data_IF_528050848173
#
_entry.id   IF_528050848173
#
_cell.length_a   1.000
_cell.length_b   1.000
_cell.length_c   1.000
_cell.angle_alpha   90.00
_cell.angle_beta   90.00
_cell.angle_gamma   90.00
#
_symmetry.space_group_name_H-M   'P 1'
#
loop_
_entity.id
_entity.type
_entity.pdbx_description
1 polymer ?
#
# COMPACT_ATOMS: atom_id res chain seq x y z
N UNK A 1 -41.15 49.42 2.33
CA UNK A 1 -39.50 49.32 2.42
C UNK A 1 -39.25 48.13 3.00
N UNK A 2 -39.05 47.41 2.03
CA UNK A 2 -38.79 45.99 2.52
C UNK A 2 -37.75 45.83 2.21
N UNK A 3 -37.10 45.05 3.89
CA UNK A 3 -35.51 44.87 4.12
C UNK A 3 -34.91 43.66 3.03
N UNK A 4 -33.46 44.46 3.34
CA UNK A 4 -31.97 43.81 1.81
C UNK A 4 -32.59 42.02 2.77
N UNK A 5 -32.59 41.44 1.79
CA UNK A 5 -32.35 39.85 1.85
C UNK A 5 -31.10 39.69 2.30
N UNK A 6 -31.06 38.67 3.79
CA UNK A 6 -29.76 38.27 4.01
C UNK A 6 -28.93 36.96 3.10
N UNK A 7 -27.36 37.68 2.76
CA UNK A 7 -26.71 36.55 1.91
C UNK A 7 -26.95 35.54 2.25
N UNK A 8 -26.96 34.12 1.45
CA UNK A 8 -26.92 32.87 1.68
C UNK A 8 -25.41 32.64 2.44
N UNK A 9 -25.22 31.85 3.78
CA UNK A 9 -23.96 31.55 4.50
C UNK A 9 -23.78 30.45 3.23
N UNK A 10 -22.14 30.43 2.98
CA UNK A 10 -21.53 29.87 2.33
C UNK A 10 -21.35 28.41 2.70
N UNK A 11 -21.47 27.51 2.57
CA UNK A 11 -21.79 25.71 2.77
C UNK A 11 -20.11 25.27 2.65
N UNK A 12 -19.41 25.93 1.80
CA UNK A 12 -18.02 25.92 2.14
C UNK A 12 -17.27 25.51 3.03
N UNK A 13 -17.34 23.98 3.70
CA UNK A 13 -16.37 23.37 4.79
C UNK A 13 -14.89 24.22 4.52
N UNK A 14 -14.67 24.35 5.71
CA UNK A 14 -12.89 25.33 5.99
C UNK A 14 -12.22 24.11 5.56
N UNK A 15 -11.45 24.08 4.74
CA UNK A 15 -9.85 23.13 4.35
C UNK A 15 -9.61 22.75 6.14
N UNK A 16 -9.51 21.82 6.59
CA UNK A 16 -8.92 21.16 7.71
C UNK A 16 -7.74 21.73 7.34
N UNK A 17 -7.10 22.82 8.50
CA UNK A 17 -5.94 22.92 8.56
C UNK A 17 -4.92 21.36 8.64
N UNK A 18 -3.62 21.61 7.65
CA UNK A 18 -2.91 20.49 8.77
C UNK A 18 -1.97 20.52 9.77
N UNK A 19 -2.01 19.97 10.83
CA UNK A 19 -1.49 19.96 12.13
C UNK A 19 -0.27 20.40 11.91
N UNK A 20 -0.12 21.30 13.18
CA UNK A 20 1.37 21.47 13.37
C UNK A 20 2.30 20.86 13.07
N UNK A 21 3.57 21.01 12.77
CA UNK A 21 4.78 19.43 12.59
C UNK A 21 5.48 19.00 14.14
N UNK A 22 4.81 20.13 15.02
CA UNK A 22 5.29 19.83 16.44
C UNK A 22 4.27 18.46 17.04
N UNK A 23 3.14 18.48 16.54
CA UNK A 23 2.14 18.06 16.63
C UNK A 23 2.55 16.12 15.73
N UNK A 24 3.02 16.96 14.20
CA UNK A 24 3.36 15.64 13.56
C UNK A 24 4.67 14.46 14.19
N UNK A 25 6.18 15.42 14.78
CA UNK A 25 6.64 14.62 15.21
C UNK A 25 6.66 13.62 16.49
N UNK A 26 5.40 14.45 17.69
CA UNK A 26 5.55 14.41 18.92
C UNK A 26 4.51 12.78 18.62
N UNK A 27 3.20 12.47 17.58
CA UNK A 27 2.74 11.35 16.89
C UNK A 27 3.68 10.80 16.41
N UNK A 28 4.11 10.86 15.51
CA UNK A 28 5.31 9.84 15.21
C UNK A 28 6.30 9.38 16.23
N UNK A 29 6.78 9.97 16.84
CA UNK A 29 7.78 9.48 17.99
C UNK A 29 6.65 8.23 18.97
N UNK A 30 5.48 8.35 19.14
CA UNK A 30 4.71 7.37 20.19
C UNK A 30 4.25 6.86 19.24
N UNK A 31 4.24 6.42 18.21
CA UNK A 31 4.14 5.43 17.52
C UNK A 31 4.78 4.13 17.06
N UNK A 32 5.08 3.10 17.66
CA UNK A 32 6.23 2.11 17.47
C UNK A 32 5.65 1.87 15.84
N UNK A 33 5.37 1.09 15.41
CA UNK A 33 4.86 1.17 14.26
C UNK A 33 5.52 2.20 12.83
N UNK A 34 5.27 3.37 13.51
CA UNK A 34 5.95 4.48 12.54
C UNK A 34 7.45 4.45 12.05
N UNK A 35 7.75 3.58 13.76
CA UNK A 35 9.46 3.36 13.06
C UNK A 35 9.95 2.36 12.33
N UNK A 36 9.28 1.22 12.34
CA UNK A 36 9.24 0.25 11.28
C UNK A 36 9.03 0.90 9.60
N UNK A 37 7.96 1.38 9.43
CA UNK A 37 7.13 2.19 8.41
C UNK A 37 8.82 2.74 7.46
N UNK A 38 9.15 3.87 8.82
CA UNK A 38 10.11 4.77 8.14
C UNK A 38 11.39 4.31 7.86
N UNK A 39 12.08 3.32 8.82
CA UNK A 39 12.99 2.59 8.39
C UNK A 39 13.31 1.69 6.83
N UNK A 40 12.10 1.23 6.64
CA UNK A 40 11.84 0.84 5.79
C UNK A 40 11.73 1.53 4.37
N UNK A 41 11.11 2.89 4.42
CA UNK A 41 11.58 4.03 3.26
C UNK A 41 12.95 4.51 3.40
N UNK A 42 13.42 4.21 4.14
CA UNK A 42 14.58 4.80 4.06
C UNK A 42 16.12 3.77 3.65
N UNK A 43 15.65 2.40 3.59
CA UNK A 43 16.53 1.60 2.88
C UNK A 43 16.80 2.08 1.24
N UNK A 44 16.05 2.44 0.17
CA UNK A 44 16.70 3.06 -0.83
C UNK A 44 17.42 4.34 -0.65
N UNK A 45 17.61 5.38 0.88
CA UNK A 45 18.01 6.29 0.87
C UNK A 45 19.69 5.91 1.31
N UNK A 46 19.52 5.24 2.43
CA UNK A 46 21.12 4.22 2.95
C UNK A 46 21.73 3.72 1.81
N UNK A 47 20.67 3.17 0.52
CA UNK A 47 21.16 2.00 -0.61
C UNK A 47 22.25 3.23 -1.03
N UNK A 48 21.83 4.29 -1.86
CA UNK A 48 22.40 5.21 -2.81
C UNK A 48 23.64 5.43 -2.03
N UNK A 49 23.43 7.07 -0.64
CA UNK A 49 24.21 8.04 0.19
C UNK A 49 25.22 6.86 0.92
N UNK A 50 24.93 5.88 1.47
CA UNK A 50 26.28 5.24 1.74
C UNK A 50 26.46 3.52 1.06
N UNK A 51 25.94 3.06 0.39
CA UNK A 51 26.38 1.69 -0.17
C UNK A 51 26.44 1.76 -1.76
N UNK A 52 26.35 2.78 -2.37
CA UNK A 52 26.45 3.57 -3.42
C UNK A 52 25.86 2.74 -4.68
N UNK A 53 24.37 2.03 -3.87
CA UNK A 53 23.34 1.85 -5.08
C UNK A 53 22.92 2.57 -6.37
N UNK A 54 23.45 1.85 -7.34
CA UNK A 54 23.03 2.43 -8.70
C UNK A 54 21.27 2.68 -8.82
N UNK A 55 20.96 3.47 -9.70
CA UNK A 55 19.59 4.17 -10.05
C UNK A 55 18.51 2.77 -10.38
N UNK A 56 19.06 2.08 -11.07
CA UNK A 56 18.72 0.57 -11.24
C UNK A 56 18.34 -0.54 -9.91
N UNK A 57 19.28 -0.52 -9.27
CA UNK A 57 18.82 -1.07 -7.87
C UNK A 57 17.79 -0.61 -7.11
N UNK A 58 17.84 0.74 -7.21
CA UNK A 58 17.11 2.02 -5.96
C UNK A 58 15.75 1.12 -6.92
N UNK A 59 15.21 1.80 -8.36
CA UNK A 59 14.12 1.49 -8.67
C UNK A 59 13.75 0.23 -8.61
N UNK A 60 14.50 -0.83 -9.22
CA UNK A 60 14.04 -2.43 -8.42
C UNK A 60 13.69 -2.24 -7.22
N UNK A 61 14.14 -2.15 -6.02
CA UNK A 61 13.62 -1.92 -4.86
C UNK A 61 12.90 -1.36 -4.53
N UNK A 62 11.97 -0.34 -5.29
CA UNK A 62 10.79 0.40 -4.92
C UNK A 62 9.57 -0.66 -5.66
N UNK A 63 10.14 -1.02 -6.57
CA UNK A 63 9.05 -1.97 -7.56
C UNK A 63 9.08 -3.38 -6.81
N UNK A 64 10.29 -4.29 -6.09
CA UNK A 64 10.04 -5.32 -5.28
C UNK A 64 9.41 -4.79 -4.00
N UNK A 65 9.65 -3.54 -3.36
CA UNK A 65 8.72 -3.29 -2.14
C UNK A 65 7.41 -3.16 -2.50
N UNK A 66 6.90 -2.14 -3.47
CA UNK A 66 5.47 -2.26 -3.87
C UNK A 66 5.19 -3.67 -4.33
N UNK A 67 5.72 -4.37 -4.92
CA UNK A 67 4.75 -6.12 -5.40
C UNK A 67 5.34 -6.64 -4.18
N UNK A 68 5.83 -6.65 -3.05
CA UNK A 68 5.95 -7.59 -1.72
C UNK A 68 4.82 -7.05 -1.04
N UNK A 69 4.57 -5.50 -1.01
CA UNK A 69 3.37 -5.47 -0.53
C UNK A 69 1.69 -5.99 -0.10
N UNK A 70 2.21 -5.39 -1.59
CA UNK A 70 0.73 -6.23 -2.53
C UNK A 70 0.70 -7.57 -2.32
N UNK A 71 2.09 -8.65 -2.74
CA UNK A 71 1.43 -9.62 -2.39
C UNK A 71 1.41 -10.32 -0.72
N UNK A 72 1.98 -9.31 0.06
CA UNK A 72 1.45 -9.56 1.25
C UNK A 72 0.29 -9.67 2.07
N UNK A 73 -0.86 -8.31 1.21
CA UNK A 73 -1.66 -8.33 1.52
C UNK A 73 -2.81 -9.11 0.95
N UNK A 74 -2.64 -9.44 -0.51
CA UNK A 74 -3.31 -10.60 -1.05
C UNK A 74 -3.08 -11.96 -0.17
N UNK A 75 -2.03 -12.32 0.37
CA UNK A 75 -1.86 -13.75 1.32
C UNK A 75 -2.82 -13.55 2.36
N UNK A 76 -3.06 -12.48 2.68
CA UNK A 76 -3.88 -12.49 4.44
C UNK A 76 -5.03 -12.00 3.91
N UNK A 77 -5.40 -11.94 2.70
CA UNK A 77 -6.85 -11.87 2.33
C UNK A 77 -7.48 -13.50 2.29
N UNK A 78 -6.48 -14.16 1.55
CA UNK A 78 -6.59 -15.82 1.06
C UNK A 78 -7.82 -16.17 2.07
N UNK A 79 -6.79 -16.61 2.96
CA UNK A 79 -8.31 -17.53 3.90
C UNK A 79 -9.63 -17.13 4.43
N UNK A 80 -9.79 -15.53 4.34
CA UNK A 80 -10.62 -15.18 4.60
C UNK A 80 -11.92 -15.24 2.95
N UNK A 81 -11.36 -15.12 2.18
CA UNK A 81 -11.78 -15.50 1.06
C UNK A 81 -12.21 -17.05 0.71
N UNK A 82 -11.11 -17.74 1.08
CA UNK A 82 -11.82 -19.35 1.06
C UNK A 82 -12.88 -19.63 2.29
N UNK A 83 -12.72 -18.89 3.16
CA UNK A 83 -13.72 -19.15 4.05
C UNK A 83 -15.13 -19.12 4.04
N UNK A 84 -15.22 -17.58 3.32
CA UNK A 84 -16.71 -17.47 2.26
C UNK A 84 -16.35 -17.37 1.02
N UNK A 85 -15.83 -18.62 0.54
CA UNK A 85 -16.41 -19.22 -0.31
C UNK A 85 -16.96 -21.11 0.04
N UNK A 86 -16.29 -20.97 0.97
CA UNK A 86 -16.56 -22.65 1.42
C UNK A 86 -18.27 -22.92 2.18
N UNK A 87 -17.94 -22.00 2.78
CA UNK A 87 -19.60 -21.64 3.48
C UNK A 87 -20.84 -22.02 2.59
N UNK A 88 -20.55 -22.02 1.47
CA UNK A 88 -21.71 -22.42 -0.15
C UNK A 88 -21.27 -23.78 -0.50
N UNK A 89 -20.47 -24.26 -0.09
CA UNK A 89 -20.62 -25.50 -0.85
C UNK A 89 -19.85 -26.74 -0.03
N UNK A 90 -19.81 -26.84 1.22
CA UNK A 90 -20.42 -27.58 1.97
C UNK A 90 -21.23 -28.92 2.43
N UNK A 91 -22.10 -29.12 1.55
CA UNK A 91 -23.19 -29.53 1.84
C UNK A 91 -22.99 -31.98 1.41
N UNK A 92 -21.38 -31.77 0.85
CA UNK A 92 -21.12 -33.51 0.78
C UNK A 92 -19.69 -33.51 0.49
N UNK A 93 -19.74 -34.80 1.45
CA UNK A 93 -18.58 -35.11 1.28
C UNK A 93 -17.43 -35.14 2.67
N UNK A 94 -17.58 -36.51 2.83
CA UNK A 94 -16.42 -37.56 4.06
C UNK A 94 -14.71 -37.18 3.24
N UNK A 95 -14.17 -36.05 3.16
CA UNK A 95 -12.74 -36.47 2.89
C UNK A 95 -12.32 -36.51 3.75
N UNK A 96 -11.06 -37.56 3.81
CA UNK A 96 -9.90 -37.70 4.82
C UNK A 96 -9.18 -35.82 4.96
N UNK A 97 -9.32 -35.76 6.51
CA UNK A 97 -9.08 -34.03 7.02
C UNK A 97 -7.73 -33.90 6.53
N UNK A 98 -6.82 -34.71 6.17
CA UNK A 98 -4.97 -34.14 5.99
C UNK A 98 -5.33 -34.06 4.47
N UNK A 99 -6.00 -34.97 3.73
CA UNK A 99 -6.46 -34.60 2.08
C UNK A 99 -7.11 -33.53 1.98
N UNK A 100 -8.45 -32.67 2.62
CA UNK A 100 -9.03 -31.57 3.00
C UNK A 100 -7.84 -30.46 3.02
N UNK A 101 -7.03 -30.68 4.00
CA UNK A 101 -5.98 -29.30 4.55
C UNK A 101 -5.02 -29.09 3.04
N UNK A 102 -4.82 -30.49 2.58
CA UNK A 102 -3.30 -30.14 1.45
C UNK A 102 -3.97 -29.41 0.58
N UNK A 103 -5.21 -30.24 0.15
CA UNK A 103 -6.20 -29.25 -1.32
C UNK A 103 -6.40 -27.90 -1.19
N UNK A 104 -7.04 -27.76 0.38
CA UNK A 104 -7.17 -26.08 0.64
C UNK A 104 -6.06 -25.53 0.66
N UNK A 105 -4.86 -25.88 0.89
CA UNK A 105 -3.68 -25.59 0.43
C UNK A 105 -3.54 -24.90 -0.44
N UNK A 106 -3.27 -26.04 -1.71
CA UNK A 106 -2.86 -26.05 -2.90
C UNK A 106 -3.70 -24.33 -3.64
N UNK A 107 -4.90 -24.98 -3.53
CA UNK A 107 -6.08 -23.86 -3.90
C UNK A 107 -5.61 -22.57 -3.44
N UNK A 108 -5.26 -22.23 -2.20
CA UNK A 108 -5.15 -20.82 -1.96
C UNK A 108 -3.69 -20.30 -2.47
N UNK A 109 -2.64 -21.29 -2.39
CA UNK A 109 -1.50 -20.81 -3.11
C UNK A 109 -1.64 -20.38 -4.85
N UNK A 110 -2.67 -21.23 -5.52
CA UNK A 110 -2.98 -20.84 -7.15
C UNK A 110 -3.96 -19.77 -7.27
N UNK A 111 -4.82 -19.42 -6.04
CA UNK A 111 -5.66 -18.31 -5.76
C UNK A 111 -4.67 -17.03 -5.86
N UNK A 112 -3.57 -17.12 -4.54
CA UNK A 112 -2.94 -16.39 -4.54
C UNK A 112 -1.68 -15.97 -5.59
N UNK A 113 -1.15 -16.74 -6.68
CA UNK A 113 -0.46 -16.23 -7.59
C UNK A 113 -1.32 -15.86 -8.58
N UNK A 114 -2.54 -16.45 -8.75
CA UNK A 114 -3.46 -16.00 -9.70
C UNK A 114 -4.20 -14.41 -9.58
N UNK A 115 -4.54 -13.87 -8.12
CA UNK A 115 -4.47 -12.78 -7.70
C UNK A 115 -3.50 -11.46 -8.02
N UNK A 116 -2.27 -12.26 -7.07
CA UNK A 116 -1.14 -11.46 -7.63
C UNK A 116 -0.58 -11.10 -9.34
N UNK A 117 -0.83 -12.15 -9.94
CA UNK A 117 -1.04 -11.91 -11.56
C UNK A 117 -1.55 -10.73 -12.03
N UNK A 118 -2.81 -11.37 -11.69
CA UNK A 118 -4.15 -10.06 -12.45
C UNK A 118 -3.86 -8.80 -11.69
N UNK A 119 -3.84 -8.71 -9.80
CA UNK A 119 -3.94 -7.34 -9.45
C UNK A 119 -2.91 -6.66 -9.47
N UNK A 120 -1.24 -7.28 -9.34
CA UNK A 120 -0.24 -6.87 -9.87
C UNK A 120 -0.11 -6.38 -11.47
N UNK A 121 -0.80 -6.30 -11.90
CA UNK A 121 -1.20 -5.77 -13.75
C UNK A 121 0.17 -4.63 -13.37
N UNK A 122 -0.56 -3.57 -12.39
CA UNK A 122 0.47 -2.36 -12.99
C UNK A 122 2.12 -2.48 -12.28
N UNK A 123 2.28 -3.16 -11.81
CA UNK A 123 3.38 -3.48 -11.37
C UNK A 123 4.55 -4.68 -12.42
N UNK A 124 3.74 -4.88 -13.12
CA UNK A 124 4.39 -5.96 -14.73
C UNK A 124 4.47 -5.32 -15.87
N UNK A 125 3.34 -3.67 -15.64
CA UNK A 125 3.39 -3.01 -16.67
C UNK A 125 4.74 -1.90 -16.72
N UNK A 126 4.81 -1.54 -15.47
CA UNK A 126 6.16 -0.90 -15.53
C UNK A 126 7.46 -1.81 -16.03
N UNK A 127 7.31 -2.87 -16.06
CA UNK A 127 8.72 -3.76 -16.50
C UNK A 127 8.55 -3.41 -17.98
N UNK A 128 7.92 -2.96 -18.99
CA UNK A 128 7.64 -2.22 -20.49
C UNK A 128 8.62 -1.01 -20.65
N UNK A 129 8.53 -0.48 -20.02
CA UNK A 129 9.24 1.09 -20.85
C UNK A 129 10.80 1.00 -19.44
N UNK A 130 11.12 0.67 -18.07
CA UNK A 130 11.44 0.16 -17.08
C UNK A 130 12.99 -1.08 -17.46
N UNK A 131 12.29 -2.11 -18.82
CA UNK A 131 12.97 -3.45 -18.56
C UNK A 131 14.64 -3.64 -18.86
N UNK A 132 15.14 -2.29 -18.98
CA UNK A 132 16.74 -2.05 -19.42
C UNK A 132 17.38 -1.62 -18.37
N UNK A 133 16.43 -0.85 -17.38
CA UNK A 133 16.85 -0.49 -15.96
C UNK A 133 16.31 -1.90 -15.02
N UNK A 134 15.06 -2.63 -15.07
CA UNK A 134 14.89 -3.37 -14.11
C UNK A 134 15.32 -4.64 -14.55
N UNK A 135 16.09 -5.12 -15.94
CA UNK A 135 16.38 -6.63 -16.04
C UNK A 135 17.93 -5.99 -16.39
N UNK A 136 18.29 -5.24 -16.27
CA UNK A 136 19.72 -5.12 -16.81
C UNK A 136 20.88 -6.00 -16.29
N UNK A 137 21.81 -6.50 -17.01
CA UNK A 137 22.66 -7.57 -16.38
C UNK A 137 23.51 -7.39 -15.36
N UNK A 138 23.66 -5.83 -15.00
CA UNK A 138 24.22 -5.48 -13.86
C UNK A 138 23.45 -5.30 -12.72
N UNK A 139 22.28 -5.09 -12.72
CA UNK A 139 21.43 -5.42 -11.56
C UNK A 139 20.95 -6.70 -11.43
N UNK A 140 20.76 -8.31 -12.36
CA UNK A 140 20.44 -9.58 -12.25
C UNK A 140 22.34 -9.56 -11.32
N UNK A 141 23.63 -9.18 -11.69
CA UNK A 141 25.08 -9.73 -11.22
C UNK A 141 24.88 -9.43 -9.83
N UNK A 142 23.91 -7.96 -9.45
CA UNK A 142 24.57 -7.56 -7.78
C UNK A 142 23.27 -8.73 -7.28
N UNK A 143 22.15 -8.30 -7.65
CA UNK A 143 21.01 -9.49 -7.18
C UNK A 143 21.63 -10.66 -6.69
N UNK A 144 22.40 -11.65 -7.89
CA UNK A 144 22.60 -12.69 -7.79
C UNK A 144 23.97 -12.98 -6.62
N UNK A 145 24.73 -12.00 -6.92
CA UNK A 145 26.09 -12.42 -6.05
C UNK A 145 26.53 -11.17 -4.44
N UNK A 146 25.35 -10.44 -4.36
CA UNK A 146 25.49 -9.83 -3.52
C UNK A 146 24.40 -10.50 -2.31
N UNK A 147 24.76 -11.05 -0.97
CA UNK A 147 24.35 -11.63 0.05
C UNK A 147 23.08 -10.55 0.69
N UNK A 148 23.92 -9.58 1.03
CA UNK A 148 23.70 -7.80 1.70
C UNK A 148 22.00 -7.14 1.50
N UNK A 149 21.94 -7.56 -0.16
CA UNK A 149 20.57 -7.85 -0.92
C UNK A 149 19.54 -8.72 -0.56
N UNK A 150 19.92 -10.02 -0.48
CA UNK A 150 18.84 -10.61 -0.12
C UNK A 150 18.33 -10.18 1.55
N UNK A 151 19.56 -10.27 2.21
CA UNK A 151 18.87 -9.70 3.65
C UNK A 151 18.05 -8.39 3.38
N UNK A 152 18.53 -7.47 2.73
CA UNK A 152 17.41 -6.43 2.70
C UNK A 152 16.26 -6.53 1.85
N UNK A 153 16.07 -7.36 0.88
CA UNK A 153 14.91 -7.96 0.15
C UNK A 153 13.87 -8.95 1.40
N UNK A 154 14.35 -9.74 1.74
CA UNK A 154 14.20 -10.48 2.27
C UNK A 154 13.22 -9.93 3.59
N UNK A 155 13.91 -9.24 4.59
CA UNK A 155 13.91 -8.15 5.74
C UNK A 155 12.18 -7.51 5.76
N UNK A 156 12.28 -6.73 3.76
CA UNK A 156 11.27 -5.97 3.24
C UNK A 156 10.20 -6.45 3.05
N UNK A 157 10.38 -7.95 2.52
CA UNK A 157 9.34 -8.81 2.45
C UNK A 157 8.25 -9.47 3.45
N UNK A 158 9.22 -10.27 4.51
CA UNK A 158 8.75 -10.45 5.74
C UNK A 158 8.28 -8.98 6.79
N UNK A 159 8.50 -8.08 6.66
CA UNK A 159 8.34 -6.82 7.14
C UNK A 159 6.97 -6.56 6.26
N UNK A 160 6.52 -6.53 5.22
CA UNK A 160 4.82 -6.55 5.05
C UNK A 160 3.92 -7.79 5.54
N UNK A 161 4.61 -8.64 5.41
CA UNK A 161 3.54 -10.23 5.74
C UNK A 161 3.26 -9.75 6.96
N UNK A 162 4.63 -9.65 7.90
CA UNK A 162 4.09 -9.11 9.67
C UNK A 162 3.13 -8.03 9.64
N UNK A 163 3.69 -7.00 9.16
CA UNK A 163 2.59 -5.67 9.23
C UNK A 163 1.05 -6.03 8.36
N UNK A 164 1.14 -6.57 7.50
CA UNK A 164 -0.38 -7.89 6.82
C UNK A 164 -1.06 -8.53 7.75
N UNK A 165 -0.21 -9.02 8.36
CA UNK A 165 -1.16 -9.99 9.58
C UNK A 165 -1.38 -9.48 10.63
N UNK A 166 -0.63 -8.40 11.25
CA UNK A 166 -0.84 -7.50 12.43
C UNK A 166 -2.17 -6.62 12.03
N UNK A 167 -2.34 -6.35 10.82
CA UNK A 167 -3.34 -5.59 10.57
C UNK A 167 -4.90 -6.37 10.72
N UNK A 168 -4.62 -7.41 10.40
CA UNK A 168 -6.24 -8.07 10.81
C UNK A 168 -7.10 -8.05 9.68
N UNK A 169 -6.41 -7.94 8.45
CA UNK A 169 -7.24 -7.61 7.08
C UNK A 169 -8.94 -8.76 7.28
N UNK A 170 -8.42 -9.75 7.55
CA UNK A 170 -9.39 -11.60 7.93
C UNK A 170 -10.68 -10.68 8.46
N UNK A 171 -10.59 -9.99 9.72
CA UNK A 171 -11.83 -9.49 10.71
C UNK A 171 -12.19 -8.26 10.76
N UNK A 172 -11.33 -7.43 9.57
CA UNK A 172 -11.85 -6.13 9.44
C UNK A 172 -13.40 -6.29 8.57
N UNK A 173 -14.34 -4.73 9.01
CA UNK A 173 -15.57 -4.66 8.49
C UNK A 173 -15.53 -4.70 6.97
N UNK A 174 -16.23 -4.89 5.91
CA UNK A 174 -15.59 -4.67 4.66
C UNK A 174 -16.49 -3.15 4.09
N UNK A 175 -16.54 -2.35 4.85
CA UNK A 175 -16.78 -0.80 4.45
C UNK A 175 -14.71 -0.31 4.57
N UNK A 176 -14.25 -0.75 5.73
CA UNK A 176 -12.71 -0.23 6.28
C UNK A 176 -12.08 -1.02 5.48
N UNK A 177 -12.52 -2.08 4.80
CA UNK A 177 -11.58 -3.37 4.12
C UNK A 177 -11.21 -2.71 2.08
N UNK A 178 -12.19 -2.25 1.84
CA UNK A 178 -12.94 -1.71 0.97
C UNK A 178 -11.75 -0.04 1.02
N UNK A 179 -11.76 0.26 2.01
CA UNK A 179 -11.29 2.14 1.88
C UNK A 179 -9.62 1.43 1.99
N UNK A 180 -8.85 0.41 2.76
CA UNK A 180 -7.91 0.28 3.19
C UNK A 180 -6.79 0.18 1.44
N UNK A 181 -7.79 -1.48 1.42
CA UNK A 181 -7.22 -1.56 0.29
C UNK A 181 -7.30 -0.51 -1.14
N UNK A 182 -8.24 0.43 -1.44
CA UNK A 182 -8.07 1.51 -2.16
C UNK A 182 -6.83 2.46 -1.96
N UNK A 183 -6.45 2.43 -0.53
CA UNK A 183 -5.44 3.48 -0.16
C UNK A 183 -4.33 3.08 -0.13
N UNK A 184 -3.98 1.35 -0.14
CA UNK A 184 -3.24 0.66 -0.07
C UNK A 184 -2.51 0.85 -1.72
N UNK A 185 -3.97 0.98 -2.98
CA UNK A 185 -3.54 0.87 -4.33
C UNK A 185 -2.86 2.36 -4.71
N UNK A 186 -3.38 3.50 -3.91
CA UNK A 186 -2.78 5.12 -3.97
C UNK A 186 -1.38 5.13 -4.19
N UNK A 187 -1.21 4.03 -2.88
CA UNK A 187 0.19 4.48 -2.25
C UNK A 187 1.16 3.45 -3.36
N UNK A 188 0.83 2.17 -3.91
CA UNK A 188 1.26 1.56 -4.75
C UNK A 188 1.42 2.76 -6.05
N UNK A 189 0.19 3.60 -7.08
CA UNK A 189 0.24 3.96 -7.90
C UNK A 189 1.76 5.05 -7.65
N UNK A 190 1.20 5.26 -5.91
CA UNK A 190 2.34 6.97 -6.06
C UNK A 190 4.20 6.16 -6.10
N UNK A 191 4.07 4.94 -5.93
CA UNK A 191 5.65 4.21 -5.77
C UNK A 191 6.02 4.21 -7.30
N UNK A 192 4.83 3.84 -8.40
CA UNK A 192 4.86 3.16 -9.92
C UNK A 192 5.46 4.79 -10.82
N UNK A 193 4.61 5.97 -10.22
CA UNK A 193 5.05 7.11 -10.53
C UNK A 193 6.32 7.67 -10.29
N UNK A 194 6.80 7.31 -9.25
CA UNK A 194 8.16 7.63 -8.53
C UNK A 194 9.19 6.80 -8.78
N UNK A 195 9.30 5.86 -9.48
CA UNK A 195 9.90 4.59 -10.16
C UNK A 195 9.91 5.33 -11.72
N UNK A 196 9.28 5.87 -12.09
CA UNK A 196 9.19 6.75 -13.60
C UNK A 196 9.74 7.99 -13.89
N UNK A 197 9.63 8.75 -12.52
CA UNK A 197 10.27 10.09 -12.62
C UNK A 197 11.64 9.74 -12.61
N UNK A 198 12.56 8.99 -11.39
CA UNK A 198 13.47 8.20 -11.31
C UNK A 198 14.61 8.36 -12.29
N UNK A 199 13.50 7.05 -13.32
CA UNK A 199 14.47 6.53 -14.44
C UNK A 199 14.46 7.57 -15.65
N UNK A 200 13.82 8.57 -15.29
CA UNK A 200 13.32 9.51 -16.78
C UNK A 200 14.30 10.65 -16.61
N UNK A 201 14.66 11.28 -15.12
CA UNK A 201 15.58 12.62 -14.92
C UNK A 201 16.99 12.18 -14.29
N UNK A 202 17.61 10.93 -14.04
CA UNK A 202 18.62 10.36 -13.40
C UNK A 202 18.57 11.17 -12.16
N UNK A 203 17.71 12.23 -11.44
CA UNK A 203 17.43 12.58 -10.14
C UNK A 203 17.62 11.51 -8.80
N UNK A 204 17.68 10.73 -8.94
CA UNK A 204 17.31 9.47 -8.28
C UNK A 204 18.53 9.48 -6.68
N UNK A 205 19.57 10.64 -6.70
CA UNK A 205 19.84 10.82 -5.73
C UNK A 205 19.15 12.00 -4.82
N UNK A 206 18.58 13.28 -5.48
CA UNK A 206 17.54 14.15 -4.73
C UNK A 206 16.18 13.67 -4.20
N UNK A 207 15.71 12.73 -5.23
CA UNK A 207 13.71 11.95 -5.32
C UNK A 207 14.43 11.07 -4.43
N UNK A 208 15.16 10.23 -4.22
CA UNK A 208 14.73 9.07 -3.31
C UNK A 208 14.54 9.80 -2.06
N UNK A 209 15.63 10.72 -1.22
CA UNK A 209 15.08 11.45 0.24
C UNK A 209 13.48 11.83 0.23
N UNK A 210 13.26 12.51 -0.91
CA UNK A 210 11.71 13.34 -0.97
C UNK A 210 10.70 12.18 -1.03
N UNK A 211 11.31 11.01 -1.47
CA UNK A 211 10.21 9.91 -1.63
C UNK A 211 10.02 9.22 -0.22
N UNK A 212 11.18 8.37 -0.06
CA UNK A 212 11.12 8.52 1.42
C UNK A 212 10.14 9.21 2.61
N UNK A 213 9.95 10.28 2.38
CA UNK A 213 9.46 10.91 3.69
C UNK A 213 7.99 10.69 2.85
N UNK A 214 7.58 11.20 1.66
CA UNK A 214 6.28 11.01 1.10
C UNK A 214 5.55 9.77 1.35
N UNK A 215 6.47 8.78 1.20
CA UNK A 215 5.71 7.46 1.28
C UNK A 215 5.51 7.46 2.58
N UNK A 216 6.38 7.52 3.78
CA UNK A 216 6.36 7.63 4.66
C UNK A 216 5.11 8.02 6.01
N UNK A 217 5.04 9.34 5.03
CA UNK A 217 3.83 10.21 5.35
C UNK A 217 2.58 9.30 4.65
N UNK A 218 2.53 9.10 3.80
CA UNK A 218 1.29 8.47 3.19
C UNK A 218 0.85 7.74 4.21
N UNK A 219 2.07 6.71 4.32
CA UNK A 219 1.60 5.48 4.60
C UNK A 219 1.12 5.58 6.82
N UNK A 220 1.62 6.78 7.30
CA UNK A 220 1.54 7.03 8.67
C UNK A 220 -0.17 8.07 8.74
N UNK A 221 -0.23 8.67 7.79
CA UNK A 221 -1.21 9.48 7.82
C UNK A 221 -2.65 9.13 6.55
N UNK A 222 -2.60 8.38 6.28
CA UNK A 222 -3.52 8.00 4.98
C UNK A 222 -4.88 9.48 4.96
N UNK A 223 -5.68 9.39 5.93
CA UNK A 223 -6.97 9.85 5.84
C UNK A 223 -6.26 11.91 5.55
N UNK A 224 -5.33 12.07 6.38
CA UNK A 224 -4.70 13.68 6.28
C UNK A 224 -4.35 14.08 4.30
N UNK A 225 -3.52 13.06 3.77
CA UNK A 225 -3.11 12.94 3.04
C UNK A 225 -4.90 13.07 1.49
N UNK A 226 -5.33 12.03 1.68
CA UNK A 226 -6.47 12.14 0.96
C UNK A 226 -7.30 13.60 1.15
N UNK A 227 -7.51 13.93 2.57
CA UNK A 227 -8.02 15.15 3.17
C UNK A 227 -7.51 16.52 2.02
N UNK A 228 -5.77 16.06 2.04
CA UNK A 228 -5.04 17.80 1.49
C UNK A 228 -5.32 17.21 0.08
N UNK A 229 -5.37 16.03 -0.58
CA UNK A 229 -5.63 16.15 -2.38
C UNK A 229 -7.33 16.08 -2.46
N UNK A 230 -8.39 15.38 -1.77
CA UNK A 230 -9.34 15.24 -2.35
C UNK A 230 -10.91 16.44 -1.31
N UNK A 231 -10.05 16.89 -0.77
CA UNK A 231 -10.81 18.09 0.48
C UNK A 231 -11.61 17.48 1.50
N UNK A 232 -12.63 17.46 1.57
CA UNK A 232 -13.07 16.89 3.02
C UNK A 232 -13.08 15.55 2.82
N UNK A 233 -12.45 14.78 3.43
CA UNK A 233 -12.43 13.28 3.49
C UNK A 233 -13.99 12.49 3.74
N UNK A 234 -14.74 12.80 4.09
CA UNK A 234 -16.48 12.82 4.14
C UNK A 234 -16.87 12.11 2.37
N UNK A 235 -16.42 12.53 1.92
CA UNK A 235 -16.82 12.43 0.35
C UNK A 235 -16.07 11.33 -0.39
N UNK A 236 -14.79 11.27 0.41
CA UNK A 236 -14.77 9.67 -0.16
C UNK A 236 -15.07 8.14 0.46
N UNK A 237 -15.69 8.66 1.61
CA UNK A 237 -16.50 7.54 2.20
C UNK A 237 -17.98 7.09 1.21
N UNK A 238 -17.85 6.48 1.12
CA UNK A 238 -19.51 5.89 0.83
C UNK A 238 -19.79 5.73 2.04
N UNK A 239 -19.58 5.48 3.20
CA UNK A 239 -20.31 5.16 4.27
C UNK A 239 -19.59 6.30 5.64
N UNK A 240 -19.83 7.11 6.03
CA UNK A 240 -19.43 8.21 7.04
C UNK A 240 -20.02 8.06 8.39
N UNK A 241 -19.36 7.12 9.05
CA UNK A 241 -19.79 7.34 10.51
C UNK A 241 -20.13 8.08 11.44
N UNK A 242 -19.68 9.63 11.13
CA UNK A 242 -20.44 10.74 11.31
C UNK A 242 -21.54 11.44 10.83
N UNK A 243 -22.09 10.56 9.89
CA UNK A 243 -23.45 11.04 9.43
C UNK A 243 -23.88 9.93 8.52
N UNK A 244 -24.88 9.39 9.68
CA UNK A 244 -25.92 8.16 9.41
C UNK A 244 -27.07 8.18 8.41
N UNK A 245 -27.08 9.78 7.73
CA UNK A 245 -28.09 10.13 6.70
C UNK A 245 -27.75 9.67 5.31
N UNK A 246 -26.61 9.63 5.05
CA UNK A 246 -25.63 9.57 3.59
C UNK A 246 -26.27 7.71 3.69
N UNK A 247 -26.38 6.54 4.76
CA UNK A 247 -26.82 5.11 4.43
C UNK A 247 -28.08 5.02 4.11
N UNK A 248 -29.22 6.12 3.63
CA UNK A 248 -30.24 5.82 3.88
C UNK A 248 -30.64 6.14 2.64
N UNK A 249 -30.36 5.03 1.50
CA UNK A 249 -31.09 5.39 0.11
C UNK A 249 -32.66 5.03 -0.18
N UNK A 250 -33.18 6.20 -0.77
CA UNK A 250 -34.18 5.87 -0.98
C UNK A 250 -34.68 4.65 -1.85
N UNK A 251 -35.67 3.66 -1.12
CA UNK A 251 -36.13 2.46 -1.80
C UNK A 251 -36.94 2.99 -3.15
#
# INVERSE_FOLDING_TARGET
MSKPAAKPFSTATRPIAPPPLSQHLCEFAARPEAWSVFARNLIPVVGIYFFGWSAALTVFNYWFDGLAALAAIIAVLIPRAMRESQSKTEEGGQRSEIGAAILNTVRGVVTWVFLLGLVGLPYWIVLIPLHDLLLSPGLRYQLAYTPALWFAFGSLAAGHLWKALRMGYDQMPENQLKQRVRWDVYILVLRAVAMFVMAAQGLAFILVPLMALLLTYGELWPERVLGAVFGDPSRLYEYDPDNPAKTRRPR
#
